data_IF_950923245747
#
_entry.id   IF_950923245747
#
_cell.length_a   1.000
_cell.length_b   1.000
_cell.length_c   1.000
_cell.angle_alpha   90.00
_cell.angle_beta   90.00
_cell.angle_gamma   90.00
#
_symmetry.space_group_name_H-M   'P 1'
#
loop_
_entity.id
_entity.type
_entity.pdbx_description
1 polymer ?
#
# COMPACT_ATOMS: atom_id res chain seq x y z
N UNK A 1 11.36 -8.10 -11.54
CA UNK A 1 10.68 -7.00 -11.35
C UNK A 1 9.19 -7.78 -11.92
N UNK A 2 8.08 -7.62 -10.79
CA UNK A 2 7.09 -8.08 -11.40
C UNK A 2 5.92 -6.76 -11.09
N UNK A 3 5.16 -6.84 -12.56
CA UNK A 3 4.35 -5.39 -12.66
C UNK A 3 2.61 -5.90 -11.58
N UNK A 4 2.79 -4.51 -10.44
CA UNK A 4 2.33 -4.57 -9.86
C UNK A 4 0.95 -3.75 -10.62
N UNK A 5 -0.72 -3.81 -10.70
CA UNK A 5 -1.82 -3.37 -11.28
C UNK A 5 -2.88 -3.83 -10.21
N UNK A 6 -3.07 -2.24 -9.24
CA UNK A 6 -3.78 -2.66 -8.16
C UNK A 6 -5.16 -2.94 -8.82
N UNK A 7 -5.46 -3.48 -7.81
CA UNK A 7 -6.96 -4.30 -7.34
C UNK A 7 -7.50 -5.05 -8.91
N UNK A 8 -6.66 -5.20 -9.46
CA UNK A 8 -6.95 -6.69 -10.31
C UNK A 8 -7.08 -7.85 -9.96
N UNK A 9 -8.21 -8.36 -10.73
CA UNK A 9 -8.49 -10.10 -10.62
C UNK A 9 -9.02 -10.15 -8.99
N UNK A 10 -9.58 -9.38 -8.23
CA UNK A 10 -10.65 -9.18 -6.84
C UNK A 10 -10.86 -10.75 -6.79
N UNK A 11 -11.36 -11.61 -7.57
CA UNK A 11 -12.59 -12.69 -7.97
C UNK A 11 -12.07 -13.98 -7.54
N UNK A 12 -10.30 -14.29 -7.38
CA UNK A 12 -9.78 -15.58 -7.55
C UNK A 12 -8.60 -15.83 -6.93
N UNK A 13 -7.66 -14.72 -6.95
CA UNK A 13 -6.12 -15.01 -6.13
C UNK A 13 -5.76 -15.86 -4.45
N UNK A 14 -4.97 -16.94 -4.70
CA UNK A 14 -4.32 -17.53 -3.73
C UNK A 14 -4.49 -16.23 -2.37
N UNK A 15 -4.16 -15.77 -1.33
CA UNK A 15 -4.07 -15.57 -0.24
C UNK A 15 -2.77 -16.36 0.37
N UNK A 16 -1.76 -15.74 0.83
CA UNK A 16 -0.46 -15.92 1.53
C UNK A 16 -0.59 -15.23 2.37
N UNK A 17 -0.95 -16.03 3.87
CA UNK A 17 -0.91 -15.91 5.43
C UNK A 17 -2.11 -14.73 5.63
N UNK A 18 -3.13 -14.32 4.26
CA UNK A 18 -4.08 -13.69 4.37
C UNK A 18 -4.32 -12.31 3.53
N UNK A 19 -3.59 -12.08 2.84
CA UNK A 19 -3.28 -11.02 1.69
C UNK A 19 -2.35 -11.79 0.28
N UNK A 20 -2.72 -10.71 -0.57
CA UNK A 20 -2.54 -11.18 -2.07
C UNK A 20 -1.25 -10.64 -2.54
N UNK A 21 -1.00 -9.50 -1.90
CA UNK A 21 1.01 -8.98 -2.01
C UNK A 21 1.55 -10.07 -1.47
N UNK A 22 3.03 -9.98 -2.04
CA UNK A 22 3.83 -10.82 -1.29
C UNK A 22 5.07 -9.98 -0.85
N UNK A 23 5.46 -9.79 0.39
CA UNK A 23 6.12 -8.51 0.66
C UNK A 23 7.68 -8.92 0.21
N UNK A 24 7.71 -10.24 0.06
CA UNK A 24 9.45 -10.56 -0.32
C UNK A 24 9.33 -10.58 -2.26
N UNK A 25 8.76 -10.39 -3.14
CA UNK A 25 8.26 -9.86 -4.18
C UNK A 25 9.09 -8.69 -4.71
N UNK A 26 9.70 -8.27 -5.64
CA UNK A 26 10.30 -7.03 -5.99
C UNK A 26 8.88 -6.34 -7.14
N UNK A 27 8.42 -5.64 -6.66
CA UNK A 27 6.85 -5.07 -7.47
C UNK A 27 7.39 -3.64 -8.09
N UNK A 28 7.06 -3.84 -8.98
CA UNK A 28 6.98 -2.35 -10.24
C UNK A 28 5.72 -1.43 -10.16
N UNK A 29 5.33 -0.58 -10.17
CA UNK A 29 4.31 0.26 -9.94
C UNK A 29 4.57 1.51 -11.29
N UNK A 30 3.40 1.72 -12.54
CA UNK A 30 3.02 2.87 -13.55
C UNK A 30 1.92 3.70 -12.32
N UNK A 31 2.62 4.69 -11.93
CA UNK A 31 1.53 5.40 -11.16
C UNK A 31 0.95 6.44 -11.87
N UNK A 32 0.99 6.25 -13.07
CA UNK A 32 0.00 6.91 -14.24
C UNK A 32 -0.98 6.57 -14.76
N UNK A 33 -1.00 5.02 -14.51
CA UNK A 33 -1.86 4.41 -15.13
C UNK A 33 -2.89 3.79 -14.06
N UNK A 34 -2.41 4.02 -12.73
CA UNK A 34 -2.77 3.73 -11.29
C UNK A 34 -3.92 4.92 -10.37
N UNK A 35 -3.02 6.35 -11.05
CA UNK A 35 -3.79 7.45 -10.26
C UNK A 35 -5.07 7.60 -10.30
N UNK A 36 -6.01 7.47 -11.25
CA UNK A 36 -7.41 7.89 -11.37
C UNK A 36 -8.40 6.64 -11.06
N UNK A 37 -7.54 5.84 -10.46
CA UNK A 37 -8.41 4.63 -9.92
C UNK A 37 -8.15 4.74 -8.17
N UNK A 38 -6.87 4.96 -8.00
CA UNK A 38 -6.43 4.86 -6.55
C UNK A 38 -6.97 6.32 -6.15
N UNK A 39 -7.55 7.43 -6.56
CA UNK A 39 -8.20 8.44 -6.15
C UNK A 39 -9.81 8.31 -6.31
N UNK A 40 -10.39 7.42 -6.90
CA UNK A 40 -11.48 6.60 -6.75
C UNK A 40 -11.80 5.93 -5.46
N UNK A 41 -10.96 5.19 -5.06
CA UNK A 41 -10.75 3.89 -3.84
C UNK A 41 -10.71 5.44 -2.70
N UNK A 42 -9.82 6.22 -2.85
CA UNK A 42 -10.03 7.44 -1.92
C UNK A 42 -11.08 8.02 -1.42
N UNK A 43 -11.82 8.30 -2.40
CA UNK A 43 -13.08 9.25 -2.30
C UNK A 43 -13.97 8.08 -1.77
N UNK A 44 -13.67 6.66 -2.07
CA UNK A 44 -14.91 6.04 -1.47
C UNK A 44 -14.75 5.63 -0.32
N UNK A 45 -13.70 5.60 0.43
CA UNK A 45 -13.15 5.95 1.83
C UNK A 45 -13.50 6.96 2.43
N UNK A 46 -13.30 8.24 1.69
CA UNK A 46 -14.30 9.87 2.99
C UNK A 46 -15.72 9.24 2.61
N UNK A 47 -16.22 8.97 1.67
CA UNK A 47 -17.48 8.48 1.85
C UNK A 47 -18.45 7.32 2.43
N UNK A 48 -17.65 6.11 2.36
CA UNK A 48 -17.93 4.67 3.20
C UNK A 48 -17.41 5.13 5.11
N UNK A 49 -16.32 5.92 5.13
CA UNK A 49 -15.44 6.11 6.44
C UNK A 49 -14.43 5.01 6.31
N UNK A 50 -13.19 5.60 6.79
CA UNK A 50 -11.99 4.87 6.70
C UNK A 50 -12.01 3.36 7.35
N UNK A 51 -11.47 2.42 6.66
CA UNK A 51 -11.74 1.04 6.87
C UNK A 51 -9.99 1.00 7.91
N UNK A 52 -10.54 -0.02 9.31
CA UNK A 52 -9.57 -0.16 10.48
C UNK A 52 -8.10 -0.31 10.13
N UNK A 53 -7.67 -0.50 8.66
CA UNK A 53 -6.43 -0.51 8.07
C UNK A 53 -5.78 1.00 8.29
N UNK A 54 -6.24 1.54 8.27
CA UNK A 54 -6.07 3.37 7.86
C UNK A 54 -4.84 3.69 9.34
N UNK A 55 -5.68 3.01 10.86
CA UNK A 55 -5.40 2.83 11.85
C UNK A 55 -3.67 2.12 11.89
N UNK A 56 -3.32 1.31 11.12
CA UNK A 56 -2.09 0.67 11.13
C UNK A 56 -0.81 1.42 10.08
N UNK A 57 -1.46 2.31 9.17
CA UNK A 57 -0.90 3.15 8.52
C UNK A 57 -0.45 4.69 9.46
N UNK A 58 -1.28 5.01 10.23
CA UNK A 58 -0.97 6.05 10.91
C UNK A 58 -0.23 5.41 11.87
N UNK A 59 -0.23 4.29 12.95
CA UNK A 59 1.05 3.75 13.46
C UNK A 59 1.86 3.21 13.39
N UNK A 60 2.36 3.23 12.23
CA UNK A 60 3.65 3.26 11.30
C UNK A 60 4.14 4.47 11.23
N UNK A 61 3.41 5.28 10.71
CA UNK A 61 3.78 6.40 10.30
C UNK A 61 4.76 7.00 12.08
N UNK A 62 3.53 7.17 12.99
CA UNK A 62 3.99 7.40 14.12
C UNK A 62 5.43 7.32 14.56
N UNK A 63 5.35 5.63 14.80
CA UNK A 63 6.31 4.71 15.42
C UNK A 63 7.76 4.82 14.93
N UNK A 64 7.35 5.29 13.24
CA UNK A 64 8.75 5.64 12.52
C UNK A 64 9.28 7.02 12.75
N UNK A 65 8.73 7.92 13.17
CA UNK A 65 9.06 9.65 13.22
C UNK A 65 8.18 10.28 12.10
N UNK A 66 7.59 9.51 11.39
CA UNK A 66 6.78 10.68 9.98
C UNK A 66 5.68 11.45 10.98
N UNK A 67 5.52 12.03 9.92
CA UNK A 67 3.85 13.21 9.79
C UNK A 67 2.61 12.16 9.90
N UNK A 68 1.58 12.04 10.81
CA UNK A 68 0.59 11.29 10.48
C UNK A 68 -0.09 12.58 9.96
N UNK A 69 -0.42 13.28 9.94
CA UNK A 69 -0.71 14.28 8.98
C UNK A 69 -0.58 14.99 7.64
N UNK A 70 0.68 14.82 7.42
CA UNK A 70 1.49 15.01 6.16
C UNK A 70 2.61 14.14 6.14
N UNK A 71 2.35 12.83 5.31
CA UNK A 71 3.05 11.77 5.51
C UNK A 71 4.40 11.75 4.54
N UNK A 72 5.41 11.71 5.70
CA UNK A 72 6.81 12.15 4.87
C UNK A 72 7.64 11.06 5.04
N UNK A 73 7.39 9.76 4.23
CA UNK A 73 8.91 8.49 4.20
C UNK A 73 9.55 8.53 3.14
N UNK A 74 10.59 8.60 3.69
CA UNK A 74 11.71 8.95 2.19
C UNK A 74 12.01 7.78 2.07
N UNK A 75 12.68 7.91 0.06
CA UNK A 75 13.08 6.74 -0.62
C UNK A 75 14.18 5.81 0.25
N UNK A 76 15.34 6.57 1.42
CA UNK A 76 16.32 5.48 1.76
C UNK A 76 15.77 4.88 2.67
N UNK A 77 14.37 5.40 3.52
CA UNK A 77 14.00 4.70 4.42
C UNK A 77 13.45 3.74 4.05
N UNK A 78 12.78 3.75 3.15
CA UNK A 78 11.95 2.49 2.33
C UNK A 78 12.42 1.20 1.67
N UNK A 79 13.26 2.26 1.12
CA UNK A 79 14.71 0.95 0.08
C UNK A 79 15.14 -0.20 0.81
N UNK A 80 14.89 -0.19 2.21
CA UNK A 80 15.92 -1.45 2.61
C UNK A 80 14.56 -2.43 3.17
N UNK A 81 13.24 -2.18 2.50
CA UNK A 81 12.16 -3.11 2.69
C UNK A 81 11.79 -3.57 1.15
N UNK A 82 12.16 -3.03 0.41
CA UNK A 82 11.50 -3.13 -1.11
C UNK A 82 12.02 -4.62 -1.70
N UNK A 83 10.93 -5.52 -1.56
CA UNK A 83 10.85 -7.20 -1.80
C UNK A 83 11.89 -7.57 -0.58
N UNK A 84 12.04 -7.14 0.16
CA UNK A 84 12.86 -7.90 1.88
C UNK A 84 11.65 -8.34 2.64
N UNK A 85 10.98 -7.31 3.33
CA UNK A 85 9.96 -7.60 4.19
C UNK A 85 8.65 -6.46 4.55
N UNK A 86 7.77 -6.85 4.79
CA UNK A 86 6.99 -5.31 4.83
C UNK A 86 7.13 -4.48 5.63
N UNK A 87 6.46 -3.46 5.23
CA UNK A 87 6.54 -2.05 6.65
C UNK A 87 5.68 -2.29 7.90
N UNK A 88 4.61 -3.04 7.56
CA UNK A 88 4.21 -3.70 8.54
C UNK A 88 2.94 -4.69 8.39
N UNK A 89 2.57 -5.66 9.40
CA UNK A 89 2.04 -6.92 8.69
C UNK A 89 1.33 -6.86 10.39
N UNK A 90 -0.21 -6.88 9.86
CA UNK A 90 -1.06 -6.81 10.95
C UNK A 90 -2.50 -8.25 10.89
N UNK A 91 -3.11 -8.57 11.07
CA UNK A 91 -4.66 -9.40 10.91
C UNK A 91 -5.28 -8.09 10.32
N UNK A 92 -5.46 -6.55 10.17
CA UNK A 92 -6.35 -6.17 9.46
C UNK A 92 -5.26 -5.42 7.86
N UNK A 93 -4.06 -5.28 8.52
CA UNK A 93 -3.29 -5.19 6.94
C UNK A 93 -2.28 -5.38 6.92
N UNK A 94 -1.50 -4.64 5.54
CA UNK A 94 -0.27 -5.16 5.25
C UNK A 94 0.37 -3.67 4.46
N UNK A 95 1.35 -2.80 4.68
CA UNK A 95 2.35 -2.19 4.40
C UNK A 95 3.34 -2.45 3.19
N UNK A 96 3.32 -2.79 2.42
CA UNK A 96 4.72 -3.19 1.32
C UNK A 96 5.08 -2.03 0.84
N UNK A 97 6.58 -1.65 0.29
CA UNK A 97 7.31 -0.80 -0.40
C UNK A 97 7.39 -1.46 -2.25
N UNK A 98 6.74 -0.78 -3.27
CA UNK A 98 6.77 -0.66 -4.29
C UNK A 98 7.74 0.14 -5.46
N UNK A 99 8.91 -0.18 -6.24
CA UNK A 99 9.29 0.98 -6.86
C UNK A 99 8.39 1.45 -8.10
N UNK A 100 8.77 2.70 -8.22
CA UNK A 100 8.20 2.95 -9.81
C UNK A 100 8.62 2.41 -10.85
N UNK A 101 8.19 2.13 -12.06
CA UNK A 101 8.59 1.66 -13.34
C UNK A 101 9.37 2.52 -13.92
N UNK A 102 8.97 3.94 -13.83
CA UNK A 102 9.72 4.80 -15.13
C UNK A 102 10.91 5.96 -14.38
N UNK A 103 11.02 5.67 -12.94
CA UNK A 103 12.21 6.19 -11.94
C UNK A 103 12.58 5.59 -11.23
N UNK A 104 13.14 6.25 -10.11
CA UNK A 104 14.11 5.61 -9.10
C UNK A 104 13.06 6.08 -7.90
N UNK A 105 11.96 6.67 -7.62
CA UNK A 105 10.96 6.66 -6.58
C UNK A 105 10.06 5.25 -6.15
N UNK A 106 10.22 5.04 -5.23
CA UNK A 106 9.54 4.46 -3.78
C UNK A 106 8.00 5.01 -3.50
N UNK A 107 7.51 3.87 -3.42
CA UNK A 107 5.57 4.30 -3.25
C UNK A 107 5.17 2.84 -2.01
N UNK A 108 4.74 3.90 -0.84
CA UNK A 108 4.20 2.92 0.08
C UNK A 108 2.38 2.40 -0.83
N UNK A 109 2.33 0.87 -0.97
CA UNK A 109 0.92 0.13 -1.22
C UNK A 109 0.50 -0.44 -0.16
N UNK A 110 -0.40 -0.15 0.45
CA UNK A 110 -1.34 -0.91 1.37
C UNK A 110 -1.94 -2.16 0.87
N UNK A 111 -2.31 -3.21 1.50
CA UNK A 111 -3.48 -4.09 0.89
C UNK A 111 -4.61 -4.20 2.75
N UNK A 112 -5.34 -3.79 2.39
CA UNK A 112 -6.49 -4.16 3.42
C UNK A 112 -6.91 -5.58 3.27
N UNK A 113 -6.90 -6.57 4.50
CA UNK A 113 -7.54 -7.45 4.87
C UNK A 113 -8.77 -7.70 4.57
N UNK A 114 -9.19 -9.10 4.60
CA UNK A 114 -10.67 -9.40 4.80
C UNK A 114 -11.33 -9.12 5.80
N UNK A 115 -10.75 -8.50 7.09
CA UNK A 115 -11.40 -8.06 8.05
C UNK A 115 -11.84 -6.34 7.94
N UNK A 116 -11.60 -6.07 6.70
CA UNK A 116 -11.73 -4.45 6.40
C UNK A 116 -13.10 -4.79 5.93
N UNK A 117 -14.55 -4.47 6.46
CA UNK A 117 -15.64 -4.93 5.57
C UNK A 117 -16.04 -3.64 4.69
N UNK A 118 -16.13 -3.56 3.39
CA UNK A 118 -16.34 -3.25 2.46
C UNK A 118 -14.78 -2.98 1.46
N UNK A 119 -13.97 -3.57 1.90
CA UNK A 119 -12.61 -2.85 1.46
C UNK A 119 -11.82 -4.13 1.93
N UNK A 120 -12.68 -5.61 1.41
CA UNK A 120 -11.36 -6.75 1.29
C UNK A 120 -10.56 -7.45 0.22
N UNK A 121 -9.10 -6.85 0.79
CA UNK A 121 -8.17 -7.39 -0.20
C UNK A 121 -7.73 -5.63 -0.84
N UNK A 122 -8.40 -4.88 -0.82
CA UNK A 122 -8.19 -3.09 -1.72
C UNK A 122 -6.86 -2.95 -1.33
N UNK A 123 -6.53 -2.90 -2.27
CA UNK A 123 -4.97 -2.25 -2.56
C UNK A 123 -4.92 -0.73 -2.69
N UNK A 124 -4.54 0.35 -2.08
CA UNK A 124 -4.15 1.63 -1.52
C UNK A 124 -2.70 2.07 -2.07
N UNK A 125 -2.71 3.32 -2.58
CA UNK A 125 -1.39 3.94 -2.58
C UNK A 125 -1.52 4.63 -1.69
N UNK A 126 -0.64 4.81 -0.70
CA UNK A 126 -0.75 6.21 0.22
C UNK A 126 -0.05 6.74 0.81
N UNK A 127 1.26 7.22 -0.45
CA UNK A 127 1.91 8.16 -1.06
C UNK A 127 1.84 8.27 -2.59
N UNK A 128 0.60 9.08 -3.05
CA UNK A 128 0.61 9.39 -4.35
C UNK A 128 1.75 10.15 -5.37
N UNK A 129 2.21 10.92 -3.83
CA UNK A 129 3.19 12.11 -4.24
C UNK A 129 4.65 11.10 -4.14
N UNK A 130 4.85 9.85 -4.20
CA UNK A 130 6.23 9.16 -3.76
C UNK A 130 6.53 9.40 -2.47
N UNK A 131 7.35 8.70 -2.25
CA UNK A 131 8.24 9.09 -0.89
C UNK A 131 9.20 9.80 -1.39
N UNK A 132 9.95 10.73 -0.54
CA UNK A 132 10.76 11.64 -0.86
C UNK A 132 12.29 11.96 -0.83
#
# INVERSE_FOLDING_TARGET
MKKLKLNDGMTQAQTVDGYKLVPTEKYVINLEEEIDFSIAVMQSIFTMGFPPAFKNWHAWLFENGFSTEVPNPTNEFVASYYGVKPLWKTPYSMGIVVKAEKDDDYYIVMECSEKNKGFKHTQIILTLGGCM
#
